data_IF_113381186960
#
_entry.id   IF_113381186960
#
_cell.length_a   1.000
_cell.length_b   1.000
_cell.length_c   1.000
_cell.angle_alpha   90.00
_cell.angle_beta   90.00
_cell.angle_gamma   90.00
#
_symmetry.space_group_name_H-M   'P 1'
#
loop_
_entity.id
_entity.type
_entity.pdbx_description
1 polymer ?
#
# COMPACT_ATOMS: atom_id res chain seq x y z
N UNK A 1 15.53 -23.25 19.89
CA UNK A 1 14.79 -21.65 19.91
C UNK A 1 14.34 -20.89 21.27
N UNK A 2 13.97 -21.96 21.85
CA UNK A 2 13.60 -21.14 23.28
C UNK A 2 14.40 -20.36 24.42
N UNK A 3 15.96 -20.62 24.38
CA UNK A 3 16.97 -20.35 25.15
C UNK A 3 17.35 -18.81 24.60
N UNK A 4 17.19 -18.16 23.25
CA UNK A 4 17.30 -16.91 23.05
C UNK A 4 16.18 -16.34 23.59
N UNK A 5 14.59 -16.30 23.19
CA UNK A 5 13.87 -15.51 24.09
C UNK A 5 13.82 -15.46 25.32
N UNK A 6 14.10 -16.02 26.32
CA UNK A 6 14.13 -16.01 27.39
C UNK A 6 15.26 -14.89 28.18
N UNK A 7 16.55 -14.92 27.44
CA UNK A 7 17.84 -13.96 27.55
C UNK A 7 17.67 -13.13 27.51
N UNK A 8 16.72 -12.48 25.82
CA UNK A 8 16.56 -11.17 25.51
C UNK A 8 15.39 -10.80 27.04
N UNK A 9 14.43 -11.31 27.01
CA UNK A 9 13.18 -10.86 27.81
C UNK A 9 13.92 -10.30 29.54
N UNK A 10 14.74 -11.26 29.86
CA UNK A 10 15.39 -10.91 31.01
C UNK A 10 16.55 -9.56 30.89
N UNK A 11 17.01 -9.34 30.23
CA UNK A 11 17.48 -8.15 29.51
C UNK A 11 16.53 -7.01 29.82
N UNK A 12 15.89 -7.21 28.91
CA UNK A 12 14.57 -5.92 28.57
C UNK A 12 14.29 -5.65 30.40
N UNK A 13 14.06 -6.90 30.96
CA UNK A 13 13.28 -6.32 32.19
C UNK A 13 14.20 -6.21 33.47
N UNK A 14 15.79 -6.36 32.86
CA UNK A 14 16.30 -5.87 33.86
C UNK A 14 16.61 -3.98 33.37
N UNK A 15 16.55 -3.56 31.98
CA UNK A 15 16.88 -2.60 31.82
C UNK A 15 15.56 -1.34 31.71
N UNK A 16 14.28 -2.10 32.02
CA UNK A 16 13.25 -1.61 31.69
C UNK A 16 13.19 -1.26 33.75
N UNK A 17 13.64 -2.04 34.50
CA UNK A 17 13.80 -1.72 36.01
C UNK A 17 14.81 -0.62 36.44
N UNK A 18 15.93 -0.66 35.80
CA UNK A 18 17.09 0.93 35.77
C UNK A 18 16.04 2.21 35.52
N UNK A 19 15.20 1.62 34.33
CA UNK A 19 15.01 2.85 33.80
C UNK A 19 13.48 4.01 34.66
N UNK A 20 13.30 2.56 35.16
CA UNK A 20 11.75 2.71 35.92
C UNK A 20 12.08 3.60 37.11
N UNK A 21 13.69 2.50 37.88
CA UNK A 21 14.63 3.17 38.78
C UNK A 21 14.88 4.43 38.84
N UNK A 22 15.37 5.03 37.46
CA UNK A 22 16.23 6.50 37.21
C UNK A 22 14.98 7.63 37.18
N UNK A 23 14.14 6.98 36.86
CA UNK A 23 13.24 7.31 36.73
C UNK A 23 12.34 7.91 38.18
N UNK A 24 12.25 6.98 38.76
CA UNK A 24 11.46 7.10 40.48
C UNK A 24 12.32 7.83 41.51
N UNK A 25 13.71 8.19 41.11
CA UNK A 25 14.46 8.44 42.12
C UNK A 25 14.82 9.95 41.92
N UNK A 26 14.30 10.78 40.47
CA UNK A 26 14.97 12.03 40.25
C UNK A 26 13.67 12.87 40.56
N UNK A 27 12.57 12.32 40.74
CA UNK A 27 11.28 12.82 40.96
C UNK A 27 11.17 12.77 42.34
N UNK A 28 11.49 13.63 43.19
CA UNK A 28 10.88 14.16 44.46
C UNK A 28 9.39 13.87 44.56
N UNK A 29 8.84 13.47 45.37
CA UNK A 29 7.22 12.68 45.67
C UNK A 29 6.73 14.39 45.34
N UNK A 30 6.32 14.81 44.13
CA UNK A 30 5.15 15.85 44.26
C UNK A 30 4.02 15.09 43.38
N UNK A 31 3.09 15.23 44.32
CA UNK A 31 1.84 14.71 44.37
C UNK A 31 1.04 15.30 43.71
N UNK A 32 1.58 16.12 42.23
CA UNK A 32 0.87 17.06 41.53
C UNK A 32 1.93 17.16 40.40
N UNK A 33 1.60 16.22 39.00
CA UNK A 33 2.11 16.65 37.51
C UNK A 33 1.35 16.17 36.64
N UNK A 34 1.45 14.75 36.12
CA UNK A 34 0.93 14.63 34.87
C UNK A 34 0.55 12.69 35.35
N UNK A 35 1.66 12.49 35.95
CA UNK A 35 1.99 10.33 36.23
C UNK A 35 -0.04 10.28 36.85
N UNK A 36 -0.58 11.07 37.98
CA UNK A 36 -1.66 10.86 37.82
C UNK A 36 -2.83 10.59 37.24
N UNK A 37 -2.75 11.64 36.59
CA UNK A 37 -3.66 11.26 34.77
C UNK A 37 -3.49 10.23 34.27
N UNK A 38 -2.12 10.10 33.99
CA UNK A 38 -1.95 8.78 33.40
C UNK A 38 -2.14 7.47 33.93
N UNK A 39 -2.41 7.16 35.19
CA UNK A 39 -2.64 6.00 35.99
C UNK A 39 -4.01 6.53 36.03
N UNK A 40 -4.77 7.11 36.40
CA UNK A 40 -6.01 7.67 36.05
C UNK A 40 -7.01 7.02 34.72
N UNK A 41 -5.81 7.19 33.65
CA UNK A 41 -6.47 6.49 32.62
C UNK A 41 -6.42 5.43 32.20
N UNK A 42 -5.06 4.73 32.70
CA UNK A 42 -5.02 3.20 32.77
C UNK A 42 -5.93 2.42 33.55
N UNK A 43 -6.27 3.28 34.74
CA UNK A 43 -7.70 2.60 35.68
C UNK A 43 -8.83 2.35 35.31
N UNK A 44 -9.13 3.99 34.18
CA UNK A 44 -10.08 3.89 33.54
C UNK A 44 -10.46 2.87 32.44
N UNK A 45 -9.20 2.98 31.48
CA UNK A 45 -9.50 1.88 30.36
C UNK A 45 -9.31 0.30 30.96
N UNK A 46 -8.84 0.40 32.42
CA UNK A 46 -8.84 -1.47 33.09
C UNK A 46 -10.69 -1.76 33.04
N UNK A 47 -10.92 -0.92 33.81
CA UNK A 47 -12.30 -0.80 34.41
C UNK A 47 -13.41 -0.95 33.01
N UNK A 48 -12.99 -0.25 31.93
CA UNK A 48 -14.02 -0.20 31.27
C UNK A 48 -13.90 -1.74 30.54
N UNK A 49 -12.64 -2.46 30.28
CA UNK A 49 -12.39 -3.77 29.68
C UNK A 49 -13.28 -4.75 30.88
N UNK A 50 -13.29 -4.33 32.02
CA UNK A 50 -14.32 -5.32 32.47
C UNK A 50 -16.14 -5.32 32.47
N UNK A 51 -16.00 -3.57 32.45
CA UNK A 51 -17.53 -3.40 32.12
C UNK A 51 -17.84 -3.47 30.79
N UNK A 52 -19.42 -3.31 31.42
CA UNK A 52 -19.96 -3.93 30.09
C UNK A 52 -21.20 -2.77 29.51
N UNK A 53 -21.90 -2.13 28.42
CA UNK A 53 -22.44 -1.15 27.57
C UNK A 53 -22.58 -0.12 28.32
N UNK A 54 -23.51 0.29 28.22
CA UNK A 54 -23.31 2.11 28.00
C UNK A 54 -21.55 2.66 29.45
N UNK A 55 -21.47 1.77 30.29
CA UNK A 55 -20.53 2.13 31.78
C UNK A 55 -19.13 1.72 30.56
N UNK A 56 -19.35 0.95 29.32
CA UNK A 56 -17.98 0.76 28.80
C UNK A 56 -17.57 1.56 28.50
N UNK A 57 -18.01 2.64 27.34
CA UNK A 57 -17.97 3.79 26.71
C UNK A 57 -17.41 4.68 27.08
N UNK A 58 -18.18 5.11 28.47
CA UNK A 58 -18.05 6.04 29.20
C UNK A 58 -16.61 6.30 29.92
N UNK A 59 -16.21 5.33 30.83
CA UNK A 59 -14.89 4.66 31.41
C UNK A 59 -13.78 4.49 30.23
N UNK A 60 -14.11 4.40 28.91
CA UNK A 60 -13.12 4.22 27.95
C UNK A 60 -13.08 5.87 27.11
N UNK A 61 -14.07 6.33 27.14
CA UNK A 61 -13.70 8.34 26.79
C UNK A 61 -13.17 8.98 28.31
N UNK A 62 -13.62 8.62 29.40
CA UNK A 62 -12.41 9.12 30.23
C UNK A 62 -11.41 8.82 30.57
N UNK A 63 -10.75 7.30 30.17
CA UNK A 63 -9.50 6.82 29.87
C UNK A 63 -8.86 7.88 28.76
N UNK A 64 -9.55 7.74 27.93
CA UNK A 64 -8.83 8.62 27.02
C UNK A 64 -8.32 10.13 27.16
N UNK A 65 -9.52 10.75 27.91
CA UNK A 65 -9.60 12.03 27.85
C UNK A 65 -8.05 12.44 29.28
N UNK A 66 -8.21 11.73 30.01
CA UNK A 66 -7.03 12.06 31.25
C UNK A 66 -5.54 11.31 30.36
N UNK A 67 -5.80 10.52 29.57
CA UNK A 67 -4.85 9.74 28.71
C UNK A 67 -4.10 11.33 27.77
N UNK A 68 -4.94 12.04 27.14
CA UNK A 68 -4.91 13.10 25.89
C UNK A 68 -4.14 14.37 27.49
N UNK A 69 -4.97 14.27 28.48
CA UNK A 69 -4.18 15.26 29.53
C UNK A 69 -3.48 15.37 30.25
N UNK A 70 -3.11 14.10 30.37
CA UNK A 70 -1.54 13.72 30.89
C UNK A 70 -0.07 14.13 30.42
N UNK A 71 -0.55 13.63 28.87
CA UNK A 71 0.70 14.03 27.82
C UNK A 71 0.66 15.14 27.74
N UNK A 72 -0.42 15.93 27.56
CA UNK A 72 -0.04 17.58 26.97
C UNK A 72 0.50 18.03 28.20
N UNK A 73 0.15 17.75 29.66
CA UNK A 73 0.83 18.09 30.74
C UNK A 73 2.17 17.61 31.27
N UNK A 74 2.92 16.46 30.86
CA UNK A 74 3.99 15.76 30.57
C UNK A 74 4.93 16.69 29.66
N UNK A 75 4.07 16.87 28.39
CA UNK A 75 5.04 17.59 27.44
C UNK A 75 5.17 19.03 27.51
N UNK A 76 4.10 19.43 28.20
CA UNK A 76 4.20 20.67 28.72
C UNK A 76 5.34 21.54 29.76
N UNK A 77 5.30 20.65 30.86
CA UNK A 77 6.07 19.96 31.56
C UNK A 77 7.96 20.13 31.72
N UNK A 78 7.85 19.03 30.77
CA UNK A 78 9.25 19.11 29.79
C UNK A 78 9.62 19.81 28.97
N UNK A 79 10.62 21.01 29.16
CA UNK A 79 10.68 22.10 28.47
C UNK A 79 11.93 21.61 27.16
N UNK A 80 11.96 20.18 27.64
CA UNK A 80 13.12 19.83 26.74
C UNK A 80 13.18 18.78 24.89
N UNK A 81 11.64 18.90 24.72
CA UNK A 81 11.05 18.36 23.81
C UNK A 81 11.30 19.49 22.69
N UNK A 82 12.43 20.00 22.52
CA UNK A 82 12.56 21.22 21.42
C UNK A 82 13.63 20.41 20.31
N UNK A 83 13.24 20.70 19.18
CA UNK A 83 13.94 20.19 17.67
C UNK A 83 14.70 21.49 17.07
N UNK A 84 15.57 22.30 17.10
CA UNK A 84 15.86 23.38 16.84
C UNK A 84 15.36 24.53 17.19
N UNK A 85 14.09 24.40 17.58
CA UNK A 85 13.37 25.45 18.50
C UNK A 85 11.58 25.70 18.09
N UNK A 86 11.19 24.33 17.93
CA UNK A 86 9.84 24.35 17.43
C UNK A 86 9.23 23.05 18.83
N UNK A 87 8.39 23.60 19.53
CA UNK A 87 7.73 21.67 20.34
C UNK A 87 7.31 21.11 19.86
N UNK A 88 7.84 19.94 19.57
CA UNK A 88 7.20 18.23 19.62
C UNK A 88 6.02 18.42 20.63
N UNK A 89 5.56 18.82 21.59
CA UNK A 89 4.47 19.28 22.48
C UNK A 89 3.00 18.59 21.66
N UNK A 90 3.17 19.58 21.00
CA UNK A 90 1.75 19.51 19.96
C UNK A 90 1.60 18.76 19.03
N UNK A 91 2.84 18.13 18.37
CA UNK A 91 2.75 17.30 17.25
C UNK A 91 2.38 16.02 18.32
N UNK A 92 2.86 15.28 18.99
CA UNK A 92 2.62 14.00 20.18
C UNK A 92 1.01 13.95 20.49
N UNK A 93 0.77 15.05 20.97
CA UNK A 93 -0.34 14.91 21.31
C UNK A 93 -1.63 15.15 20.56
N UNK A 94 -1.41 15.93 19.61
CA UNK A 94 -2.39 16.11 18.32
C UNK A 94 -2.69 14.86 17.46
N UNK A 95 -1.22 13.94 17.57
CA UNK A 95 -1.61 12.72 17.24
C UNK A 95 -2.05 11.51 18.25
N UNK A 96 -2.67 11.62 19.54
CA UNK A 96 -2.84 10.76 19.91
C UNK A 96 -4.51 11.38 20.15
N UNK A 97 -4.79 12.52 19.87
CA UNK A 97 -6.01 13.41 19.80
C UNK A 97 -6.63 12.96 18.41
N UNK A 98 -5.73 12.73 17.47
CA UNK A 98 -6.55 11.99 16.12
C UNK A 98 -6.92 11.05 15.98
N UNK A 99 -5.91 10.15 16.89
CA UNK A 99 -6.33 8.55 17.15
C UNK A 99 -7.52 8.39 17.84
N UNK A 100 -7.45 9.10 18.66
CA UNK A 100 -8.95 9.20 19.66
C UNK A 100 -10.24 9.21 18.87
N UNK A 101 -10.40 11.16 18.39
CA UNK A 101 -11.06 10.94 17.60
C UNK A 101 -11.78 9.85 16.25
N UNK A 102 -11.27 9.81 15.23
CA UNK A 102 -11.32 8.95 14.52
C UNK A 102 -11.18 7.36 14.49
N UNK A 103 -10.25 6.98 16.03
CA UNK A 103 -10.16 5.74 15.86
C UNK A 103 -11.44 5.07 17.22
N UNK A 104 -11.84 6.04 17.99
CA UNK A 104 -13.19 5.61 18.86
C UNK A 104 -14.61 4.98 18.13
N UNK A 105 -14.45 5.85 16.81
CA UNK A 105 -15.58 5.25 16.41
C UNK A 105 -15.43 3.67 15.29
N UNK A 106 -14.43 3.16 14.70
CA UNK A 106 -14.04 2.63 14.09
C UNK A 106 -13.21 1.46 14.28
N UNK A 107 -12.88 1.35 15.41
CA UNK A 107 -11.61 0.41 16.03
C UNK A 107 -10.37 0.04 15.36
N UNK A 108 -10.32 0.84 14.30
CA UNK A 108 -9.06 0.58 13.11
C UNK A 108 -8.33 1.98 13.14
N UNK A 109 -7.54 1.87 12.76
CA UNK A 109 -6.85 3.86 12.38
C UNK A 109 -6.77 3.72 10.98
N UNK A 110 -8.08 4.40 10.66
CA UNK A 110 -8.40 5.46 9.41
C UNK A 110 -7.42 6.27 9.05
N UNK A 111 -7.21 5.99 7.47
CA UNK A 111 -6.29 7.09 6.73
C UNK A 111 -6.41 8.58 7.54
N UNK A 112 -8.14 8.67 7.48
CA UNK A 112 -8.61 10.28 8.20
C UNK A 112 -7.41 10.43 9.65
N UNK A 113 -7.47 9.91 10.21
CA UNK A 113 -6.78 10.28 11.65
C UNK A 113 -5.44 10.72 11.38
N UNK A 114 -4.80 10.15 10.22
CA UNK A 114 -3.49 10.57 10.15
C UNK A 114 -3.57 11.87 8.95
N UNK A 115 -4.33 11.92 8.29
CA UNK A 115 -4.04 13.34 7.25
C UNK A 115 -4.84 14.31 8.19
N UNK A 116 -5.23 14.43 9.33
CA UNK A 116 -5.93 15.33 10.00
C UNK A 116 -5.00 15.76 11.15
N UNK A 117 -3.84 14.92 11.47
CA UNK A 117 -3.14 14.82 12.72
C UNK A 117 -2.56 15.96 12.61
N UNK A 118 -1.84 16.72 11.59
CA UNK A 118 -0.70 17.92 11.71
C UNK A 118 -1.84 19.30 12.08
N UNK A 119 -2.95 19.16 11.53
CA UNK A 119 -4.37 20.28 11.55
C UNK A 119 -4.28 20.13 13.04
N UNK A 120 -4.53 19.53 13.80
CA UNK A 120 -5.07 19.33 14.85
C UNK A 120 -3.85 20.13 16.18
N UNK A 121 -2.85 19.16 15.47
CA UNK A 121 -1.30 19.65 16.53
C UNK A 121 -1.14 21.24 16.07
N UNK A 122 -1.19 21.60 15.01
CA UNK A 122 -1.60 23.38 14.63
C UNK A 122 -2.71 23.77 15.25
N UNK A 123 -3.62 23.45 15.75
CA UNK A 123 -4.82 24.02 16.52
C UNK A 123 -4.11 24.28 18.04
N UNK A 124 -3.38 22.83 18.39
CA UNK A 124 -3.81 22.67 19.84
C UNK A 124 -2.06 23.91 20.06
N UNK A 125 -1.70 23.91 19.31
CA UNK A 125 -0.08 24.77 19.33
C UNK A 125 -0.13 26.28 19.08
N UNK A 126 -1.65 26.89 18.67
CA UNK A 126 -2.12 28.00 18.69
C UNK A 126 -3.02 28.71 19.98
N UNK A 127 -3.11 27.18 20.31
CA UNK A 127 -4.17 26.95 21.79
C UNK A 127 -3.82 28.54 22.81
N UNK A 128 -2.76 28.18 23.50
CA UNK A 128 -1.69 29.28 24.52
C UNK A 128 -1.78 30.35 23.64
N UNK A 129 -1.36 30.68 22.16
CA UNK A 129 -1.04 31.95 21.53
C UNK A 129 -2.52 33.13 21.39
N UNK A 130 -3.58 31.70 21.19
CA UNK A 130 -4.74 32.57 21.29
C UNK A 130 -5.67 32.96 22.62
N UNK A 131 -5.87 32.51 24.18
CA UNK A 131 -6.00 32.17 25.40
C UNK A 131 -5.40 32.94 26.09
N UNK A 132 -5.84 34.07 26.57
CA UNK A 132 -5.17 34.89 27.72
C UNK A 132 -4.81 34.47 28.75
N UNK A 133 -4.07 34.67 29.58
CA UNK A 133 -4.16 34.19 31.27
C UNK A 133 -5.80 34.19 32.29
N UNK A 134 -7.00 34.42 31.66
CA UNK A 134 -8.25 34.52 32.35
C UNK A 134 -8.78 33.26 31.54
N UNK A 135 -8.61 32.21 30.25
CA UNK A 135 -9.55 31.57 29.23
C UNK A 135 -10.42 32.73 28.58
N UNK A 136 -10.15 33.81 28.04
CA UNK A 136 -10.65 34.80 27.82
C UNK A 136 -10.25 34.85 26.39
N UNK A 137 -11.07 34.43 24.72
CA UNK A 137 -10.62 34.62 23.94
C UNK A 137 -9.89 35.96 23.54
N UNK A 138 -8.37 35.96 23.39
CA UNK A 138 -7.70 37.52 23.09
C UNK A 138 -7.28 37.83 21.47
N UNK A 139 -7.92 38.31 21.35
CA UNK A 139 -6.79 38.66 19.86
C UNK A 139 -5.86 38.47 19.39
N UNK A 140 -4.29 37.50 19.55
CA UNK A 140 -3.28 37.83 19.40
C UNK A 140 -2.75 39.07 18.36
N UNK A 141 -1.65 39.78 18.89
CA UNK A 141 -0.87 40.62 18.50
C UNK A 141 -0.12 40.40 17.21
N UNK A 142 -0.37 41.64 15.90
CA UNK A 142 -0.20 41.30 14.65
C UNK A 142 1.35 40.27 14.93
N UNK A 143 2.57 40.55 15.09
CA UNK A 143 3.60 39.74 15.10
C UNK A 143 3.58 38.11 15.36
N UNK A 144 2.00 38.00 16.46
CA UNK A 144 1.74 36.18 16.88
C UNK A 144 0.87 36.12 15.45
N UNK A 145 0.45 36.55 14.72
CA UNK A 145 -0.75 36.05 13.94
C UNK A 145 0.17 35.82 12.82
N UNK A 146 1.05 36.70 12.07
CA UNK A 146 2.18 35.72 11.22
C UNK A 146 2.51 34.32 10.93
N UNK A 147 3.11 34.10 12.53
CA UNK A 147 3.68 33.03 13.17
C UNK A 147 2.50 31.87 13.21
N UNK A 148 1.49 32.02 13.92
CA UNK A 148 0.28 31.25 13.45
C UNK A 148 -0.54 31.01 12.04
N UNK A 149 -0.16 31.81 11.09
CA UNK A 149 -0.72 31.59 9.92
C UNK A 149 0.42 30.64 9.20
N UNK A 150 1.84 30.71 9.28
CA UNK A 150 2.95 30.12 8.81
C UNK A 150 2.90 28.56 9.87
N UNK A 151 2.60 28.82 10.99
CA UNK A 151 2.03 27.20 11.41
C UNK A 151 1.22 26.32 10.76
N UNK A 152 -0.39 27.11 10.38
CA UNK A 152 -1.36 26.35 9.96
C UNK A 152 -0.76 26.01 7.97
N UNK A 153 -0.02 27.28 7.44
CA UNK A 153 0.03 26.54 6.37
C UNK A 153 1.16 25.55 6.13
N UNK A 154 1.93 25.46 6.88
CA UNK A 154 2.97 24.56 7.34
C UNK A 154 2.16 22.91 7.78
N UNK A 155 1.49 22.86 8.50
CA UNK A 155 1.06 21.64 8.75
C UNK A 155 0.11 21.15 7.83
N UNK A 156 -0.19 22.68 6.76
CA UNK A 156 -1.22 22.05 6.33
C UNK A 156 -1.28 21.33 4.99
N UNK A 157 0.42 21.54 4.65
CA UNK A 157 0.93 21.36 3.52
C UNK A 157 1.52 20.11 4.05
N UNK A 158 1.54 19.31 5.09
CA UNK A 158 1.83 18.04 5.33
C UNK A 158 0.66 17.27 5.72
N UNK A 159 -0.55 17.72 5.54
CA UNK A 159 -1.92 17.37 5.90
C UNK A 159 -2.43 16.97 4.19
N UNK A 160 -1.75 17.68 3.52
CA UNK A 160 -1.95 17.55 1.82
C UNK A 160 -0.95 16.59 1.35
N UNK A 161 0.49 16.52 1.79
CA UNK A 161 1.31 15.89 1.51
C UNK A 161 0.73 13.50 1.87
N UNK A 162 -0.04 13.84 2.90
CA UNK A 162 -0.51 12.70 3.82
C UNK A 162 -1.72 12.15 2.85
N UNK A 163 -2.40 13.05 2.56
CA UNK A 163 -3.33 13.00 1.96
C UNK A 163 -3.17 12.18 0.27
N UNK A 164 -2.54 13.00 -0.30
CA UNK A 164 -1.62 12.19 -1.61
C UNK A 164 -1.04 10.79 -1.62
N UNK A 165 -0.25 10.85 -0.19
CA UNK A 165 0.28 9.44 -0.09
C UNK A 165 -0.67 8.72 0.11
N UNK A 166 -1.76 8.74 0.60
CA UNK A 166 -2.53 7.56 0.78
C UNK A 166 -3.44 7.41 -0.47
N UNK A 167 -3.61 8.64 -1.31
CA UNK A 167 -4.68 8.27 -2.85
C UNK A 167 -3.43 7.76 -3.41
N UNK A 168 -2.32 7.77 -3.32
CA UNK A 168 -1.23 7.11 -4.64
C UNK A 168 -1.19 5.68 -4.07
N UNK A 169 -1.35 5.12 -3.00
CA UNK A 169 -1.03 3.94 -1.80
C UNK A 169 -2.59 3.12 -2.48
N UNK A 170 -3.58 3.95 -2.49
CA UNK A 170 -5.29 3.31 -2.91
C UNK A 170 -4.69 2.59 -4.32
N UNK A 171 -4.41 4.21 -5.51
CA UNK A 171 -4.37 3.61 -6.96
C UNK A 171 -3.29 2.74 -6.91
N UNK A 172 -2.49 2.80 -6.73
CA UNK A 172 -1.49 1.76 -6.64
C UNK A 172 -1.46 -0.39 -6.06
N UNK A 173 -2.80 0.17 -5.24
CA UNK A 173 -3.34 -0.93 -4.87
C UNK A 173 -4.20 -1.63 -6.12
N UNK A 174 -5.36 -0.61 -6.11
CA UNK A 174 -6.32 -1.16 -6.95
C UNK A 174 -5.98 -1.26 -8.59
N UNK A 175 -5.10 -0.87 -8.65
CA UNK A 175 -3.84 -0.91 -10.14
C UNK A 175 -2.44 -1.26 -10.50
N UNK A 176 -2.13 -2.46 -9.90
CA UNK A 176 -0.49 -2.43 -9.58
C UNK A 176 0.03 -2.64 -11.10
N UNK A 177 -0.58 -2.42 -11.97
CA UNK A 177 0.08 -2.40 -13.46
C UNK A 177 0.82 -0.55 -13.88
N UNK A 178 -0.13 0.07 -13.23
CA UNK A 178 1.14 0.94 -13.06
C UNK A 178 1.94 1.08 -12.79
N UNK A 179 2.29 0.19 -11.77
CA UNK A 179 4.02 0.05 -11.45
C UNK A 179 5.22 -0.38 -12.27
N UNK A 180 4.05 -0.82 -13.38
CA UNK A 180 5.60 -1.28 -14.79
C UNK A 180 4.85 0.11 -15.61
N UNK A 181 3.59 0.66 -15.95
CA UNK A 181 4.01 1.57 -16.45
C UNK A 181 5.38 2.56 -16.58
N UNK A 182 5.27 3.46 -17.99
CA UNK A 182 6.55 4.34 -18.20
C UNK A 182 6.53 5.67 -17.67
N UNK A 183 6.67 5.77 -16.20
CA UNK A 183 6.68 7.93 -15.85
C UNK A 183 7.72 8.34 -16.18
N UNK A 184 8.76 8.20 -17.37
CA UNK A 184 9.74 8.98 -17.60
C UNK A 184 9.30 10.68 -18.43
N UNK A 185 8.23 10.26 -18.79
CA UNK A 185 7.65 11.37 -18.55
C UNK A 185 6.84 12.71 -18.07
N UNK A 186 6.70 12.11 -16.41
CA UNK A 186 6.10 12.27 -14.82
C UNK A 186 6.63 13.43 -14.91
N UNK A 187 6.97 14.33 -14.24
CA UNK A 187 7.60 15.50 -13.00
C UNK A 187 7.67 14.97 -12.00
N UNK A 188 6.69 14.24 -11.50
CA UNK A 188 6.29 13.38 -10.46
C UNK A 188 6.80 12.24 -9.41
N UNK A 189 6.89 11.56 -10.62
CA UNK A 189 7.46 9.95 -10.25
C UNK A 189 8.78 9.54 -10.87
N UNK A 190 9.81 9.46 -10.53
CA UNK A 190 11.02 9.16 -10.44
C UNK A 190 10.96 7.70 -10.18
N UNK A 191 11.47 6.40 -11.24
CA UNK A 191 12.12 5.45 -10.79
C UNK A 191 13.00 5.27 -10.35
N UNK A 192 12.95 3.71 -9.36
CA UNK A 192 14.58 3.92 -8.24
C UNK A 192 14.71 2.52 -9.25
N UNK A 193 15.91 2.53 -9.71
CA UNK A 193 16.08 1.43 -11.10
C UNK A 193 16.89 -0.06 -9.74
N UNK A 194 16.15 0.10 -8.64
CA UNK A 194 17.14 -1.03 -7.69
C UNK A 194 15.85 -2.20 -7.39
N UNK A 195 14.68 -1.93 -8.10
CA UNK A 195 14.07 -3.25 -7.84
C UNK A 195 13.77 -4.08 -9.38
N UNK A 196 13.85 -5.35 -9.18
CA UNK A 196 13.29 -6.13 -10.49
C UNK A 196 11.90 -5.55 -11.12
N UNK A 197 12.00 -5.53 -12.69
CA UNK A 197 11.05 -5.43 -13.00
C UNK A 197 9.64 -6.30 -12.70
N UNK A 198 8.84 -5.79 -11.88
CA UNK A 198 7.27 -6.08 -11.53
C UNK A 198 6.52 -6.56 -12.86
N UNK A 199 6.63 -8.09 -12.86
CA UNK A 199 5.52 -7.85 -14.11
C UNK A 199 3.98 -7.39 -14.03
N UNK A 200 3.28 -6.78 -15.27
CA UNK A 200 1.91 -7.02 -15.00
C UNK A 200 1.20 -7.56 -14.88
N UNK A 201 -0.33 -6.96 -14.57
CA UNK A 201 -0.99 -8.15 -13.93
C UNK A 201 -1.67 -9.66 -15.34
N UNK A 202 -1.60 -8.75 -16.02
CA UNK A 202 -2.24 -9.44 -17.95
C UNK A 202 -0.55 -10.66 -18.23
N UNK A 203 -0.06 -10.44 -17.30
CA UNK A 203 0.94 -11.82 -17.52
C UNK A 203 0.21 -12.91 -16.69
N UNK A 204 0.17 -12.58 -15.61
CA UNK A 204 -0.31 -13.57 -14.52
C UNK A 204 -1.80 -13.85 -15.17
N UNK A 205 -2.30 -13.54 -15.94
CA UNK A 205 -3.71 -13.88 -15.76
C UNK A 205 -3.40 -15.10 -17.62
N UNK A 206 -2.09 -14.39 -18.15
CA UNK A 206 -2.08 -15.12 -19.78
C UNK A 206 -1.33 -16.87 -18.94
N UNK A 207 -0.99 -16.23 -18.22
CA UNK A 207 0.04 -17.49 -17.59
C UNK A 207 -1.22 -18.53 -17.21
N UNK A 208 -1.97 -18.22 -16.30
CA UNK A 208 -3.29 -18.85 -15.46
C UNK A 208 -4.08 -19.43 -16.56
N UNK A 209 -4.34 -19.20 -17.86
CA UNK A 209 -4.91 -19.05 -19.09
C UNK A 209 -3.99 -20.62 -19.72
N UNK A 210 -3.20 -20.40 -19.65
CA UNK A 210 -2.17 -20.99 -20.48
C UNK A 210 -1.68 -22.18 -20.09
N UNK A 211 -1.57 -22.79 -18.20
CA UNK A 211 -1.85 -23.52 -17.50
C UNK A 211 -3.39 -24.44 -17.97
N UNK A 212 -4.18 -23.58 -17.69
CA UNK A 212 -5.76 -23.90 -17.87
C UNK A 212 -5.73 -24.87 -19.26
N UNK A 213 -5.38 -24.27 -20.68
CA UNK A 213 -5.40 -24.55 -21.48
C UNK A 213 -4.42 -26.09 -21.75
N UNK A 214 -3.34 -25.88 -21.04
CA UNK A 214 -2.23 -26.77 -21.32
C UNK A 214 -3.20 -28.47 -20.35
N UNK A 215 -4.01 -28.05 -19.15
CA UNK A 215 -4.77 -28.52 -18.44
C UNK A 215 -5.72 -29.66 -19.39
N UNK A 216 -6.46 -29.05 -20.12
CA UNK A 216 -7.86 -29.34 -20.92
C UNK A 216 -7.12 -29.91 -22.05
N UNK A 217 -6.25 -29.47 -22.96
CA UNK A 217 -6.08 -29.83 -24.08
C UNK A 217 -4.59 -30.89 -24.23
N UNK A 218 -3.88 -30.70 -23.23
CA UNK A 218 -2.59 -31.89 -23.23
C UNK A 218 -3.24 -33.63 -23.04
N UNK A 219 -2.41 -34.23 -24.13
CA UNK A 219 -3.14 -35.89 -23.53
C UNK A 219 -3.98 -35.97 -23.77
N UNK A 220 -4.56 -35.59 -25.19
CA UNK A 220 -6.21 -35.62 -25.26
C UNK A 220 -6.02 -36.26 -26.87
N UNK A 221 -6.73 -37.51 -26.83
CA UNK A 221 -6.81 -37.97 -28.32
C UNK A 221 -6.95 -36.56 -29.79
N UNK A 222 -5.98 -36.61 -30.82
CA UNK A 222 -5.90 -35.41 -31.63
C UNK A 222 -7.49 -35.37 -32.20
N UNK A 223 -8.37 -36.14 -32.16
CA UNK A 223 -9.74 -35.91 -33.39
C UNK A 223 -10.53 -35.37 -31.91
N UNK A 224 -10.27 -35.20 -31.05
CA UNK A 224 -11.14 -34.83 -29.96
C UNK A 224 -10.41 -33.28 -29.76
N UNK A 225 -9.04 -33.08 -29.72
CA UNK A 225 -8.43 -31.61 -30.17
C UNK A 225 -8.95 -30.93 -31.24
N UNK A 226 -9.15 -31.49 -32.34
CA UNK A 226 -9.54 -31.20 -33.95
C UNK A 226 -10.92 -30.34 -33.65
N UNK A 227 -11.74 -31.53 -32.90
CA UNK A 227 -13.35 -30.93 -32.62
C UNK A 227 -13.57 -29.38 -31.79
N UNK A 228 -12.49 -29.07 -30.36
CA UNK A 228 -12.76 -28.71 -29.61
C UNK A 228 -11.89 -27.15 -30.47
N UNK A 229 -11.05 -27.34 -31.69
CA UNK A 229 -10.62 -26.27 -31.96
C UNK A 229 -11.29 -25.51 -32.77
N UNK A 230 -12.51 -26.06 -33.16
CA UNK A 230 -13.89 -25.51 -34.46
C UNK A 230 -14.22 -24.31 -33.71
N UNK A 231 -14.23 -23.45 -34.72
CA UNK A 231 -14.42 -21.87 -34.17
C UNK A 231 -15.54 -22.07 -32.64
N UNK A 232 -16.33 -21.76 -33.20
CA UNK A 232 -17.67 -22.41 -32.23
C UNK A 232 -17.26 -22.91 -30.90
N UNK A 233 -16.23 -24.33 -30.72
CA UNK A 233 -16.27 -25.12 -29.76
C UNK A 233 -15.10 -23.96 -29.62
N UNK A 234 -14.28 -23.76 -29.82
CA UNK A 234 -12.88 -23.09 -29.43
C UNK A 234 -13.68 -21.47 -28.36
N UNK A 235 -14.45 -20.55 -29.12
CA UNK A 235 -15.04 -19.35 -28.17
C UNK A 235 -15.12 -19.55 -27.34
N UNK A 236 -16.32 -21.19 -27.09
CA UNK A 236 -16.66 -21.54 -25.61
C UNK A 236 -15.86 -22.04 -24.70
N UNK A 237 -14.53 -22.87 -24.91
CA UNK A 237 -13.55 -23.18 -24.68
C UNK A 237 -12.56 -21.62 -23.62
N UNK A 238 -12.18 -20.84 -24.60
CA UNK A 238 -11.57 -19.92 -24.20
C UNK A 238 -12.28 -18.79 -23.42
N UNK A 239 -13.61 -18.67 -23.28
CA UNK A 239 -14.48 -17.72 -22.42
C UNK A 239 -15.22 -18.70 -20.98
N UNK A 240 -14.75 -19.64 -21.43
CA UNK A 240 -14.73 -20.59 -19.86
C UNK A 240 -13.54 -20.81 -18.74
N UNK A 241 -12.33 -20.80 -20.03
CA UNK A 241 -10.81 -20.41 -19.38
C UNK A 241 -10.89 -19.24 -18.78
N UNK A 242 -11.60 -17.94 -19.21
CA UNK A 242 -11.49 -16.71 -18.96
C UNK A 242 -11.80 -16.69 -18.17
N UNK A 243 -13.40 -16.98 -17.51
CA UNK A 243 -14.10 -16.96 -16.78
C UNK A 243 -13.55 -17.49 -15.53
N UNK A 244 -12.69 -18.92 -15.39
CA UNK A 244 -12.52 -19.48 -14.16
C UNK A 244 -10.73 -18.75 -13.67
N UNK A 245 -10.41 -18.33 -15.11
CA UNK A 245 -8.93 -17.58 -14.77
C UNK A 245 -9.39 -15.95 -13.59
N UNK A 246 -10.53 -15.27 -13.83
CA UNK A 246 -10.95 -14.14 -13.85
C UNK A 246 -11.78 -14.15 -12.27
N UNK A 247 -11.98 -15.34 -11.90
CA UNK A 247 -12.27 -15.64 -10.25
C UNK A 247 -11.69 -16.74 -9.57
N UNK A 248 -10.19 -17.20 -10.50
CA UNK A 248 -9.17 -17.49 -9.33
C UNK A 248 -8.57 -16.16 -8.62
N UNK A 249 -7.59 -15.54 -9.99
CA UNK A 249 -7.39 -14.53 -9.88
C UNK A 249 -8.12 -13.05 -8.72
N UNK A 250 -9.27 -13.07 -8.68
CA UNK A 250 -10.55 -12.10 -7.58
C UNK A 250 -10.27 -12.42 -6.02
N UNK A 251 -9.50 -13.72 -6.10
CA UNK A 251 -9.04 -13.54 -3.83
C UNK A 251 -9.16 -12.72 -3.59
N UNK A 252 -8.71 -11.78 -3.94
CA UNK A 252 -9.28 -9.85 -3.56
C UNK A 252 -9.64 -9.27 -5.13
N UNK A 253 -10.28 -8.68 -5.00
CA UNK A 253 -11.61 -8.22 -6.25
C UNK A 253 -10.37 -6.78 -6.20
N UNK A 254 -9.69 -6.56 -7.40
CA UNK A 254 -9.03 -5.63 -8.05
C UNK A 254 -9.83 -4.62 -8.88
N UNK A 255 -9.96 -3.76 -9.14
CA UNK A 255 -10.71 -3.22 -10.30
C UNK A 255 -10.34 -3.28 -11.59
N UNK A 256 -8.56 -3.62 -11.53
CA UNK A 256 -7.93 -3.75 -12.77
C UNK A 256 -8.48 -4.97 -13.60
N UNK A 257 -9.08 -5.46 -12.94
CA UNK A 257 -9.16 -7.20 -13.46
C UNK A 257 -10.39 -6.67 -15.08
N UNK A 258 -10.95 -5.94 -14.33
CA UNK A 258 -12.05 -5.69 -15.46
C UNK A 258 -11.87 -4.77 -16.49
N UNK A 259 -10.49 -4.32 -16.93
CA UNK A 259 -9.88 -2.83 -17.67
C UNK A 259 -8.60 -3.88 -18.50
N UNK A 260 -9.20 -5.57 -18.29
CA UNK A 260 -8.21 -6.48 -19.26
C UNK A 260 -9.13 -6.93 -20.30
N UNK A 261 -9.12 -7.07 -21.48
CA UNK A 261 -9.83 -7.61 -22.67
C UNK A 261 -8.61 -9.18 -22.76
N UNK A 262 -9.43 -9.77 -23.02
CA UNK A 262 -8.50 -11.35 -23.39
C UNK A 262 -9.28 -11.57 -24.90
N UNK A 263 -8.42 -11.69 -25.35
CA UNK A 263 -8.42 -12.22 -26.89
C UNK A 263 -7.58 -13.51 -27.36
N UNK A 264 -7.71 -13.99 -28.76
CA UNK A 264 -7.32 -14.76 -29.23
C UNK A 264 -7.06 -14.83 -31.09
N UNK A 265 -6.11 -15.30 -31.16
CA UNK A 265 -5.69 -15.83 -32.77
C UNK A 265 -5.22 -17.12 -32.92
N UNK A 266 -5.62 -17.45 -34.27
CA UNK A 266 -5.27 -19.03 -34.47
C UNK A 266 -4.90 -19.14 -35.70
N UNK A 267 -3.25 -19.49 -36.21
CA UNK A 267 -2.80 -19.59 -37.01
C UNK A 267 -2.80 -21.19 -37.17
N UNK A 268 -2.66 -21.84 -38.58
CA UNK A 268 -2.54 -23.26 -38.62
C UNK A 268 -0.69 -23.19 -38.99
N UNK A 269 0.02 -24.34 -37.97
CA UNK A 269 0.88 -24.41 -38.53
C UNK A 269 1.37 -25.92 -38.40
N UNK A 270 1.88 -26.51 -39.83
CA UNK A 270 1.87 -27.64 -40.00
C UNK A 270 2.79 -28.43 -39.12
N UNK A 271 2.19 -29.74 -38.60
CA UNK A 271 1.70 -30.48 -38.20
C UNK A 271 0.36 -30.00 -37.26
N UNK A 272 0.05 -29.11 -36.90
CA UNK A 272 -1.21 -28.68 -35.66
C UNK A 272 -1.21 -27.26 -35.51
N UNK A 273 -1.76 -26.93 -34.67
CA UNK A 273 -2.27 -25.40 -34.41
C UNK A 273 -1.39 -24.13 -34.04
N UNK A 274 -0.84 -22.80 -33.97
CA UNK A 274 -0.83 -22.09 -32.76
C UNK A 274 -2.03 -21.29 -32.05
N UNK A 275 -2.32 -21.06 -31.33
CA UNK A 275 -2.73 -20.86 -30.84
C UNK A 275 -2.52 -19.46 -29.81
N UNK A 276 -2.46 -18.13 -30.11
CA UNK A 276 -1.42 -16.99 -29.61
C UNK A 276 -2.80 -16.28 -28.48
N UNK A 277 -2.84 -16.43 -27.51
CA UNK A 277 -3.55 -15.75 -26.26
C UNK A 277 -3.61 -14.15 -26.39
N UNK A 278 -3.92 -13.60 -26.47
CA UNK A 278 -3.55 -11.88 -26.27
C UNK A 278 -4.11 -10.97 -25.22
N UNK A 279 -3.75 -10.67 -24.54
CA UNK A 279 -4.36 -9.16 -23.63
C UNK A 279 -3.63 -7.82 -24.00
N UNK A 280 -5.30 -7.29 -23.86
CA UNK A 280 -5.53 -5.45 -24.53
C UNK A 280 -5.89 -4.71 -22.94
N UNK A 281 -4.71 -4.25 -22.56
CA UNK A 281 -5.20 -2.82 -21.30
C UNK A 281 -6.07 -1.74 -22.12
N UNK A 282 -7.80 -1.66 -21.34
CA UNK A 282 -8.16 -0.26 -21.39
C UNK A 282 -8.39 0.27 -20.74
N UNK A 283 -7.35 0.41 -19.69
CA UNK A 283 -7.49 1.32 -18.84
C UNK A 283 -6.57 2.30 -19.22
N UNK A 284 -6.68 3.69 -18.04
CA UNK A 284 -5.97 4.48 -18.28
C UNK A 284 -4.30 4.37 -18.25
N UNK A 285 -3.29 5.19 -19.30
CA UNK A 285 -2.29 4.64 -19.67
C UNK A 285 -1.31 5.97 -19.85
N UNK A 286 0.19 6.29 -19.74
CA UNK A 286 0.82 7.44 -19.66
C UNK A 286 1.31 7.11 -21.15
N UNK A 287 1.35 5.84 -21.45
CA UNK A 287 2.31 5.65 -23.56
C UNK A 287 0.68 5.78 -24.62
N UNK A 288 0.51 6.07 -25.63
CA UNK A 288 0.07 6.05 -26.34
C UNK A 288 0.08 4.74 -27.29
N UNK A 289 0.96 3.75 -26.95
CA UNK A 289 1.17 2.54 -27.40
C UNK A 289 0.33 1.26 -26.91
N UNK A 290 -0.69 0.79 -27.81
CA UNK A 290 -1.22 -0.44 -27.18
C UNK A 290 -0.52 -0.92 -26.28
N UNK A 291 -1.09 -1.34 -24.79
CA UNK A 291 -0.43 -2.53 -23.81
C UNK A 291 -0.91 -3.84 -24.15
N UNK A 292 -0.91 -4.73 -25.52
CA UNK A 292 -0.91 -5.72 -25.32
C UNK A 292 0.10 -6.70 -25.35
N UNK A 293 -0.24 -7.95 -24.47
CA UNK A 293 0.52 -8.60 -24.18
C UNK A 293 -0.03 -10.06 -25.15
N UNK A 294 0.94 -10.70 -25.49
CA UNK A 294 0.44 -11.99 -25.81
C UNK A 294 1.37 -13.27 -25.56
N UNK A 295 0.90 -14.11 -25.39
CA UNK A 295 1.52 -15.54 -25.10
C UNK A 295 0.95 -16.48 -26.09
N UNK A 296 2.04 -17.04 -26.82
CA UNK A 296 1.62 -18.16 -28.29
C UNK A 296 1.48 -19.56 -27.49
N UNK A 297 0.72 -20.97 -27.68
CA UNK A 297 0.86 -22.00 -26.81
C UNK A 297 0.46 -22.71 -28.50
N UNK A 298 1.60 -23.99 -28.81
CA UNK A 298 1.96 -25.01 -29.66
C UNK A 298 1.25 -25.94 -29.40
N UNK A 299 0.36 -26.29 -30.24
CA UNK A 299 -0.20 -27.50 -30.08
C UNK A 299 -0.31 -28.50 -31.36
N UNK A 300 0.62 -29.72 -30.94
CA UNK A 300 1.00 -30.43 -31.94
C UNK A 300 0.64 -32.16 -31.58
N UNK A 301 0.66 -32.64 -32.69
CA UNK A 301 0.26 -33.92 -32.55
C UNK A 301 1.53 -34.73 -32.38
N UNK A 302 1.59 -35.98 -30.96
CA UNK A 302 2.28 -36.58 -30.83
C UNK A 302 2.24 -38.26 -30.98
N UNK A 303 2.59 -38.97 -31.08
CA UNK A 303 2.75 -40.28 -30.92
C UNK A 303 2.87 -41.24 -29.54
N UNK A 304 1.88 -41.53 -29.05
CA UNK A 304 1.94 -42.06 -27.59
C UNK A 304 2.27 -43.54 -27.54
N UNK A 305 3.13 -44.21 -26.96
CA UNK A 305 2.79 -45.78 -27.52
C UNK A 305 1.89 -46.09 -26.09
N UNK A 306 1.18 -46.87 -26.52
CA UNK A 306 0.19 -47.66 -25.85
C UNK A 306 0.19 -49.57 -25.70
N UNK A 307 -0.40 -50.06 -24.78
CA UNK A 307 -0.13 -51.47 -24.85
C UNK A 307 -0.64 -52.41 -26.13
N UNK A 308 -1.44 -51.67 -26.23
CA UNK A 308 -2.66 -52.04 -27.78
C UNK A 308 -2.10 -51.11 -29.04
N UNK A 309 -1.23 -50.42 -29.19
CA UNK A 309 -0.89 -49.83 -30.09
C UNK A 309 0.10 -49.07 -30.38
N UNK A 310 -0.37 -47.62 -31.13
CA UNK A 310 0.08 -46.16 -30.90
C UNK A 310 -1.24 -45.17 -30.99
N UNK A 311 -1.36 -43.99 -30.17
CA UNK A 311 -2.26 -43.14 -30.46
C UNK A 311 -1.25 -41.87 -30.50
N UNK A 312 -2.19 -41.38 -31.20
CA UNK A 312 -2.24 -39.48 -31.63
C UNK A 312 -2.87 -39.18 -30.33
N UNK A 313 -2.02 -38.48 -29.98
CA UNK A 313 -2.40 -37.51 -28.74
C UNK A 313 -1.98 -35.88 -29.02
N UNK A 314 -2.63 -35.11 -28.48
CA UNK A 314 -2.10 -33.53 -28.39
C UNK A 314 -0.84 -32.99 -27.32
N UNK A 315 0.23 -32.36 -27.99
CA UNK A 315 1.46 -32.18 -26.96
C UNK A 315 0.85 -30.49 -26.85
N UNK A 316 0.55 -29.72 -25.91
CA UNK A 316 0.71 -28.26 -25.45
C UNK A 316 2.09 -27.31 -25.46
N UNK A 317 2.23 -26.60 -25.75
CA UNK A 317 3.63 -25.91 -25.40
C UNK A 317 3.38 -24.37 -26.01
N UNK A 318 3.68 -23.94 -24.37
CA UNK A 318 3.47 -22.34 -24.27
C UNK A 318 4.53 -21.59 -24.34
N UNK A 319 4.93 -20.31 -24.74
CA UNK A 319 6.27 -19.14 -24.94
C UNK A 319 5.35 -18.61 -23.81
N UNK A 320 6.76 -18.02 -23.54
CA UNK A 320 6.58 -16.84 -22.30
C UNK A 320 6.17 -15.72 -23.06
N UNK A 321 5.26 -14.98 -22.23
CA UNK A 321 4.77 -13.45 -22.33
C UNK A 321 5.39 -13.02 -23.02
N UNK A 322 5.13 -11.97 -24.43
CA UNK A 322 5.83 -10.85 -24.79
C UNK A 322 5.07 -9.71 -25.05
N UNK A 323 5.63 -8.34 -25.03
CA UNK A 323 4.45 -7.09 -25.32
C UNK A 323 4.48 -6.70 -23.75
N UNK A 324 4.54 -5.07 -23.39
CA UNK A 324 4.01 -4.05 -22.50
C UNK A 324 5.54 -4.31 -21.82
N UNK A 325 7.02 -4.23 -22.28
CA UNK A 325 8.46 -4.18 -21.53
C UNK A 325 8.70 -5.53 -20.91
N UNK A 326 7.60 -6.38 -21.18
CA UNK A 326 7.66 -7.79 -20.95
C UNK A 326 8.72 -8.98 -21.81
N UNK A 327 10.39 -9.30 -21.20
CA UNK A 327 11.09 -9.92 -22.21
C UNK A 327 11.63 -8.99 -22.92
N UNK A 328 11.47 -7.28 -23.19
CA UNK A 328 12.45 -6.61 -23.91
C UNK A 328 13.90 -7.05 -23.04
N UNK A 329 14.69 -6.88 -23.74
CA UNK A 329 16.42 -6.65 -23.34
C UNK A 329 16.10 -5.34 -22.92
N UNK A 330 16.68 -5.40 -22.08
CA UNK A 330 17.33 -3.92 -21.50
C UNK A 330 18.16 -3.27 -22.61
N UNK A 331 17.51 -2.56 -23.57
CA UNK A 331 18.35 -2.19 -24.90
C UNK A 331 18.39 -0.77 -24.00
N UNK A 332 20.08 -0.88 -23.55
CA UNK A 332 20.91 0.43 -23.47
C UNK A 332 20.24 1.85 -23.63
N UNK A 333 20.37 2.55 -22.25
CA UNK A 333 20.12 4.10 -22.17
C UNK A 333 20.41 4.52 -23.93
N UNK A 334 19.34 5.17 -24.29
CA UNK A 334 18.90 5.73 -25.18
C UNK A 334 19.83 7.11 -25.10
N UNK A 335 21.40 7.28 -26.07
CA UNK A 335 22.19 7.95 -26.21
C UNK A 335 21.34 9.54 -26.59
N UNK A 336 20.57 9.96 -25.40
CA UNK A 336 19.94 11.16 -26.19
C UNK A 336 21.00 12.51 -25.81
N UNK A 337 21.55 13.01 -26.99
CA UNK A 337 22.08 14.27 -26.57
C UNK A 337 21.45 15.42 -25.94
N UNK A 338 20.69 15.32 -25.60
CA UNK A 338 19.92 16.50 -25.21
C UNK A 338 19.60 16.39 -23.77
N UNK A 339 20.70 15.79 -22.48
CA UNK A 339 20.76 15.93 -21.26
C UNK A 339 21.78 16.73 -20.41
N UNK A 340 22.55 17.88 -21.87
CA UNK A 340 23.28 18.46 -21.00
C UNK A 340 23.68 19.69 -20.70
N UNK A 341 21.99 20.26 -21.09
CA UNK A 341 21.92 21.60 -21.06
C UNK A 341 21.50 22.20 -19.63
N UNK A 342 21.16 21.17 -18.15
CA UNK A 342 20.99 21.67 -17.28
C UNK A 342 22.64 21.70 -15.90
N UNK A 343 23.34 21.58 -17.01
CA UNK A 343 25.03 21.63 -16.20
C UNK A 343 25.64 23.02 -16.78
N UNK A 344 25.37 23.06 -17.74
CA UNK A 344 25.86 24.71 -18.68
C UNK A 344 25.71 25.53 -18.03
N UNK A 345 24.35 25.83 -16.95
CA UNK A 345 24.02 27.45 -16.70
C UNK A 345 25.16 27.67 -15.33
N UNK A 346 25.76 26.73 -14.77
CA UNK A 346 26.29 26.43 -13.33
C UNK A 346 27.44 26.84 -13.58
N UNK A 347 28.18 26.95 -14.78
CA UNK A 347 29.30 27.54 -14.91
C UNK A 347 29.35 28.61 -16.46
N UNK A 348 28.47 29.74 -16.11
CA UNK A 348 28.59 30.81 -16.76
C UNK A 348 28.46 31.76 -15.31
#
# INVERSE_FOLDING_TARGET
>A
MNNFFQKQYSSLLKNTQSVIKSVALDSGFAWFSWLTLLFLSLFSWLMAFIATGLLQNLLANLGCIFLILAVYWWTTSTKSLRIYDVPLSPWITGAIVSVYIFGAITGKVEPKALIAWPLISAAIAALPLCLGDDFKLKTPAPDKRKTIILLFTSQLIFSCWFQFHFLVQNWLAEYPTLLVDNFDQSAFVVKYPLLPPKTPRGVSMLDLMASKLQQQLNAKPWPQIERVLLPQERDRLIQQITAQTKQQIASAKVEEDDLWQVGYTVSLKDPGYNLALNTSWQGPRSQVLEGNITKSCQINPVNRPTPTGTTVVSRVRCEPAKGWGVNQPLTTANNNPTRNWVWDIINQ
#
